data_IF_528767375231
#
_entry.id   IF_528767375231
#
_cell.length_a   1.000
_cell.length_b   1.000
_cell.length_c   1.000
_cell.angle_alpha   90.00
_cell.angle_beta   90.00
_cell.angle_gamma   90.00
#
_symmetry.space_group_name_H-M   'P 1'
#
loop_
_entity.id
_entity.type
_entity.pdbx_description
1 polymer ?
#
# COMPACT_ATOMS: atom_id res chain seq x y z
N UNK A 1 -23.97 18.04 -2.31
CA UNK A 1 -22.66 17.26 -2.13
C UNK A 1 -22.63 15.84 -2.39
N UNK A 2 -21.81 15.03 -2.96
CA UNK A 2 -22.13 13.45 -3.01
C UNK A 2 -21.76 13.04 -2.10
N UNK A 3 -21.74 12.46 -1.22
CA UNK A 3 -21.10 11.64 0.16
C UNK A 3 -20.46 10.44 -0.23
N UNK A 4 -19.20 10.75 0.10
CA UNK A 4 -17.76 10.22 0.04
C UNK A 4 -17.82 9.08 1.24
N UNK A 5 -17.88 7.96 0.79
CA UNK A 5 -17.94 6.76 2.17
C UNK A 5 -16.52 5.82 1.85
N UNK A 6 -15.95 5.94 2.86
CA UNK A 6 -14.49 5.14 3.22
C UNK A 6 -14.68 3.72 4.47
N UNK A 7 -13.94 2.74 4.14
CA UNK A 7 -14.63 1.64 4.30
C UNK A 7 -12.79 1.10 4.66
N UNK A 8 -13.00 0.44 5.67
CA UNK A 8 -11.69 -0.58 5.33
C UNK A 8 -11.65 -2.20 6.21
N UNK A 9 -11.25 -3.02 5.51
CA UNK A 9 -12.03 -4.45 5.25
C UNK A 9 -10.62 -5.17 5.38
N UNK A 10 -10.58 -6.72 5.93
CA UNK A 10 -9.64 -7.75 5.70
C UNK A 10 -10.34 -8.57 4.30
N UNK A 11 -8.95 -8.90 3.56
CA UNK A 11 -9.20 -9.71 2.31
C UNK A 11 -10.26 -10.77 2.40
N UNK A 12 -10.18 -11.49 3.80
CA UNK A 12 -10.91 -12.79 4.07
C UNK A 12 -12.46 -12.52 3.97
N UNK A 13 -13.40 -11.11 4.10
CA UNK A 13 -14.40 -10.28 4.43
C UNK A 13 -14.71 -9.88 2.82
N UNK A 14 -13.66 -9.86 1.85
CA UNK A 14 -13.89 -8.82 0.83
C UNK A 14 -15.14 -9.77 -0.18
N UNK A 15 -15.74 -9.74 -1.21
CA UNK A 15 -16.95 -9.88 -1.76
C UNK A 15 -16.08 -10.00 -3.37
N UNK A 16 -16.84 -11.06 -3.89
CA UNK A 16 -15.67 -11.20 -5.39
C UNK A 16 -16.17 -10.35 -6.05
N UNK A 17 -17.12 -9.67 -6.40
CA UNK A 17 -17.57 -8.40 -6.77
C UNK A 17 -16.76 -7.10 -6.59
N UNK A 18 -16.16 -6.95 -4.99
CA UNK A 18 -15.88 -5.65 -5.18
C UNK A 18 -14.25 -5.97 -5.10
N UNK A 19 -13.81 -7.16 -5.40
CA UNK A 19 -12.19 -7.60 -5.80
C UNK A 19 -12.10 -7.47 -7.32
N UNK A 20 -13.48 -7.76 -7.94
CA UNK A 20 -13.29 -7.12 -9.30
C UNK A 20 -13.12 -5.48 -9.73
N UNK A 21 -14.09 -5.04 -8.69
CA UNK A 21 -14.04 -3.35 -9.22
C UNK A 21 -12.68 -3.08 -8.12
N UNK A 22 -11.77 -3.24 -7.44
CA UNK A 22 -10.92 -3.25 -7.37
C UNK A 22 -9.82 -3.27 -8.33
N UNK A 23 -9.56 -4.64 -9.33
CA UNK A 23 -9.09 -4.88 -10.77
C UNK A 23 -9.45 -4.25 -11.58
N UNK A 24 -10.49 -3.56 -11.74
CA UNK A 24 -10.97 -2.91 -12.78
C UNK A 24 -10.33 -1.48 -12.34
N UNK A 25 -10.53 -1.06 -10.62
CA UNK A 25 -9.96 0.43 -10.97
C UNK A 25 -8.50 0.37 -11.00
N UNK A 26 -7.77 -0.73 -10.28
CA UNK A 26 -6.17 -0.52 -10.97
C UNK A 26 -5.92 -0.93 -12.55
N UNK A 27 -6.39 -1.55 -13.02
CA UNK A 27 -6.35 -1.08 -14.26
C UNK A 27 -6.53 -0.02 -15.55
N UNK A 28 -7.25 0.92 -14.62
CA UNK A 28 -7.58 1.99 -15.24
C UNK A 28 -6.19 2.88 -15.24
N UNK A 29 -5.17 2.84 -14.21
CA UNK A 29 -4.03 3.49 -13.74
C UNK A 29 -2.78 2.32 -14.49
N UNK A 30 -2.73 1.26 -13.96
CA UNK A 30 -1.88 -0.43 -14.59
C UNK A 30 -2.56 -0.76 -15.38
N UNK A 31 -2.08 -0.59 -16.47
CA UNK A 31 -2.82 -1.50 -18.18
C UNK A 31 -2.34 -2.82 -18.14
N UNK A 32 -2.26 -3.48 -17.24
CA UNK A 32 -1.67 -5.04 -17.28
C UNK A 32 -3.09 -5.71 -17.83
N UNK A 33 -4.64 -5.28 -18.09
CA UNK A 33 -5.91 -6.17 -18.44
C UNK A 33 -6.27 -6.36 -17.07
N UNK A 34 -7.38 -6.74 -17.23
CA UNK A 34 -8.05 -7.16 -15.93
C UNK A 34 -7.93 -8.84 -15.58
N UNK A 35 -7.60 -9.71 -16.37
CA UNK A 35 -7.14 -11.29 -16.37
C UNK A 35 -5.95 -10.72 -15.66
N UNK A 36 -5.09 -9.86 -15.51
CA UNK A 36 -3.45 -10.23 -15.33
C UNK A 36 -3.61 -9.60 -13.73
N UNK A 37 -4.97 -8.78 -13.56
CA UNK A 37 -4.59 -7.71 -12.12
C UNK A 37 -5.52 -8.81 -11.37
N UNK A 38 -6.87 -9.52 -11.89
CA UNK A 38 -7.05 -10.99 -10.86
C UNK A 38 -5.93 -11.72 -10.65
N UNK A 39 -5.05 -12.41 -11.48
CA UNK A 39 -4.34 -13.57 -11.54
C UNK A 39 -3.20 -12.79 -10.22
N UNK A 40 -3.05 -11.74 -10.42
CA UNK A 40 -2.07 -10.66 -9.23
C UNK A 40 -2.90 -10.88 -7.92
N UNK A 41 -3.74 -10.86 -7.73
CA UNK A 41 -4.87 -10.74 -6.82
C UNK A 41 -4.55 -11.86 -6.11
N UNK A 42 -5.47 -12.83 -6.57
CA UNK A 42 -5.36 -14.31 -6.42
C UNK A 42 -4.30 -14.60 -5.50
N UNK A 43 -2.93 -14.59 -6.53
CA UNK A 43 -1.68 -14.90 -6.47
C UNK A 43 -0.66 -14.46 -4.91
N UNK A 44 -1.22 -12.95 -4.77
CA UNK A 44 -0.22 -12.58 -3.59
C UNK A 44 -0.87 -11.60 -2.34
N UNK A 45 -2.23 -11.76 -2.49
CA UNK A 45 -3.20 -11.28 -1.49
C UNK A 45 -3.59 -12.26 -0.37
N UNK A 46 -3.24 -12.02 0.71
CA UNK A 46 -3.81 -12.74 1.76
C UNK A 46 -4.54 -12.01 3.09
N UNK A 47 -5.10 -13.48 3.75
CA UNK A 47 -6.21 -12.76 4.16
C UNK A 47 -6.54 -11.84 5.59
N UNK A 48 -4.91 -11.45 5.82
CA UNK A 48 -5.28 -10.28 7.23
C UNK A 48 -4.53 -9.09 6.21
N UNK A 49 -4.61 -8.90 4.55
CA UNK A 49 -4.25 -7.65 4.53
C UNK A 49 -5.37 -6.92 4.51
N UNK A 50 -5.21 -5.30 4.39
CA UNK A 50 -6.23 -4.38 4.80
C UNK A 50 -6.34 -3.38 2.95
N UNK A 51 -7.65 -3.69 3.01
CA UNK A 51 -8.23 -3.07 1.85
C UNK A 51 -9.01 -1.81 2.28
N UNK A 52 -8.43 -0.49 2.38
CA UNK A 52 -8.93 0.84 1.98
C UNK A 52 -9.89 1.01 1.19
N UNK A 53 -11.24 1.08 0.96
CA UNK A 53 -11.99 1.53 0.03
C UNK A 53 -12.73 2.48 0.23
N UNK A 54 -12.91 3.57 -0.89
CA UNK A 54 -13.65 5.03 -0.99
C UNK A 54 -14.82 4.60 -2.20
N UNK A 55 -16.07 4.92 -2.09
CA UNK A 55 -16.91 5.04 -3.01
C UNK A 55 -17.76 6.68 -2.64
N UNK A 56 -18.41 6.43 -3.73
CA UNK A 56 -19.54 7.96 -3.94
C UNK A 56 -20.39 6.77 -4.75
N UNK A 57 -21.73 7.07 -4.33
CA UNK A 57 -22.82 6.14 -5.35
C UNK A 57 -23.10 4.81 -5.26
N UNK A 58 -22.18 3.99 -4.27
CA UNK A 58 -21.86 2.70 -4.48
C UNK A 58 -20.83 2.49 -5.76
N UNK A 59 -20.36 3.30 -6.32
CA UNK A 59 -19.27 3.17 -7.26
C UNK A 59 -17.94 3.05 -6.23
N UNK A 60 -16.78 1.94 -6.55
CA UNK A 60 -15.47 2.35 -6.01
C UNK A 60 -14.71 3.32 -7.13
N UNK A 61 -14.34 4.07 -6.18
CA UNK A 61 -13.50 5.27 -6.57
C UNK A 61 -12.25 6.16 -6.41
N UNK A 62 -12.01 5.11 -5.21
CA UNK A 62 -10.86 5.39 -4.45
C UNK A 62 -10.11 3.67 -3.85
N UNK A 63 -8.89 3.24 -4.09
CA UNK A 63 -8.68 2.38 -3.19
C UNK A 63 -6.99 2.22 -2.68
N UNK A 64 -6.58 1.71 -1.64
CA UNK A 64 -5.09 1.51 -1.29
C UNK A 64 -5.26 0.53 -0.53
N UNK A 65 -4.30 -0.21 -0.40
CA UNK A 65 -3.60 -1.69 0.16
C UNK A 65 -2.71 -1.72 1.25
N UNK A 66 -2.65 -2.04 2.36
CA UNK A 66 -1.50 -2.59 3.19
C UNK A 66 -1.81 -3.83 3.28
N UNK A 67 -1.03 -4.96 2.70
CA UNK A 67 -0.19 -6.01 2.95
C UNK A 67 0.41 -6.09 4.14
N UNK A 68 0.18 -7.66 4.75
CA UNK A 68 0.92 -7.76 6.00
C UNK A 68 1.75 -9.06 5.38
N UNK A 69 3.19 -8.06 5.54
CA UNK A 69 4.61 -9.11 5.18
C UNK A 69 5.61 -9.59 6.50
N UNK A 70 6.50 -9.88 6.18
CA UNK A 70 7.65 -9.98 7.02
C UNK A 70 8.95 -9.38 6.63
N UNK A 71 10.05 -9.09 7.56
CA UNK A 71 11.15 -9.13 7.23
C UNK A 71 12.32 -9.81 8.06
N UNK A 72 13.41 -9.94 7.44
CA UNK A 72 14.64 -10.36 8.40
C UNK A 72 15.27 -9.54 9.23
N UNK A 73 15.07 -9.44 10.59
CA UNK A 73 16.25 -8.49 11.13
C UNK A 73 17.35 -9.23 12.46
N UNK A 74 18.59 -9.06 12.17
CA UNK A 74 19.26 -10.32 12.90
C UNK A 74 18.88 -11.67 13.18
N UNK A 75 18.43 -12.46 11.97
CA UNK A 75 17.88 -13.24 12.29
C UNK A 75 16.33 -13.77 12.53
N UNK A 76 15.90 -12.54 12.92
CA UNK A 76 14.73 -13.29 13.17
C UNK A 76 13.49 -12.65 12.24
N UNK A 77 12.58 -13.91 11.91
CA UNK A 77 11.29 -12.86 11.24
C UNK A 77 10.35 -12.20 11.92
N UNK A 78 10.33 -10.92 11.27
CA UNK A 78 9.62 -9.86 12.13
C UNK A 78 8.09 -9.01 10.95
N UNK A 79 6.77 -9.05 11.52
CA UNK A 79 6.17 -8.67 10.62
C UNK A 79 6.06 -7.33 10.13
N UNK A 80 5.29 -7.01 8.87
CA UNK A 80 5.19 -5.28 8.71
C UNK A 80 4.17 -5.45 7.74
N UNK A 81 3.86 -3.65 7.59
CA UNK A 81 2.99 -3.48 6.54
C UNK A 81 3.49 -2.79 5.37
N UNK A 82 3.06 -3.42 4.02
CA UNK A 82 3.96 -2.35 2.81
C UNK A 82 2.60 -1.93 2.63
N UNK A 83 2.41 -0.62 2.68
CA UNK A 83 1.69 0.26 1.29
C UNK A 83 2.17 -0.05 0.13
N UNK A 84 1.28 -1.11 -0.45
CA UNK A 84 1.92 -1.66 -1.80
C UNK A 84 1.15 -0.83 -3.09
N UNK A 85 -0.24 -0.23 -2.72
CA UNK A 85 -1.30 0.91 -3.74
C UNK A 85 -1.87 1.83 -3.08
N UNK A 86 -2.00 2.74 -3.85
CA UNK A 86 -3.15 3.95 -3.89
C UNK A 86 -3.24 4.24 -4.96
N UNK A 87 -4.58 4.26 -5.27
CA UNK A 87 -5.34 5.03 -6.70
C UNK A 87 -6.46 5.41 -6.81
N UNK A 88 -6.46 6.49 -7.38
CA UNK A 88 -7.77 7.20 -7.50
C UNK A 88 -8.52 7.29 -8.80
N UNK A 89 -9.66 7.41 -9.23
CA UNK A 89 -10.19 6.93 -10.58
C UNK A 89 -9.65 8.69 -10.58
N UNK A 90 -9.58 9.28 -11.99
CA UNK A 90 -9.04 10.07 -12.55
C UNK A 90 -10.13 11.33 -12.10
N UNK A 91 -11.28 10.96 -12.76
CA UNK A 91 -12.51 11.74 -12.69
C UNK A 91 -12.68 12.06 -11.25
N UNK A 92 -12.16 11.93 -9.81
CA UNK A 92 -12.55 12.12 -8.75
C UNK A 92 -11.31 12.57 -8.21
N UNK A 93 -10.04 12.81 -8.66
CA UNK A 93 -8.85 13.44 -8.04
C UNK A 93 -9.09 14.60 -7.17
N UNK A 94 -9.94 15.99 -7.39
CA UNK A 94 -10.10 17.35 -7.23
C UNK A 94 -10.85 16.92 -6.13
N UNK A 95 -11.62 15.52 -5.49
CA UNK A 95 -12.18 15.67 -4.47
C UNK A 95 -11.36 15.06 -2.95
N UNK A 96 -9.71 14.86 -3.22
CA UNK A 96 -9.23 14.71 -2.27
C UNK A 96 -8.81 13.22 -1.61
N UNK A 97 -9.35 12.45 -2.71
CA UNK A 97 -9.78 11.02 -2.09
C UNK A 97 -8.56 10.30 -1.76
N UNK A 98 -7.15 10.60 -2.73
CA UNK A 98 -5.93 9.97 -2.03
C UNK A 98 -5.35 10.52 -0.55
N UNK A 99 -5.80 11.84 -0.31
CA UNK A 99 -5.69 12.42 0.85
C UNK A 99 -6.11 11.83 2.12
N UNK A 100 -7.45 11.81 1.71
CA UNK A 100 -8.24 10.72 2.60
C UNK A 100 -8.12 9.17 3.21
N UNK A 101 -7.66 8.30 2.15
CA UNK A 101 -7.19 7.29 1.99
C UNK A 101 -5.82 7.40 2.62
N UNK A 102 -4.92 7.85 2.39
CA UNK A 102 -3.80 8.16 3.02
C UNK A 102 -3.62 8.51 4.86
N UNK A 103 -4.58 8.90 4.91
CA UNK A 103 -5.13 9.44 6.31
C UNK A 103 -5.55 8.12 6.77
N UNK A 104 -6.59 6.99 6.54
CA UNK A 104 -7.14 6.14 6.95
C UNK A 104 -5.96 5.03 7.02
N UNK A 105 -5.39 4.84 6.00
CA UNK A 105 -4.02 3.62 5.58
C UNK A 105 -3.30 4.15 7.39
N UNK A 106 -2.79 5.70 7.45
CA UNK A 106 -1.82 6.14 8.40
C UNK A 106 -2.96 5.99 10.28
N UNK A 107 -3.43 6.15 10.36
CA UNK A 107 -4.84 5.60 11.61
C UNK A 107 -4.42 3.86 11.44
N UNK A 108 -4.70 3.18 10.72
CA UNK A 108 -4.60 1.40 10.27
C UNK A 108 -3.19 1.13 10.75
N UNK A 109 -2.33 2.04 10.47
CA UNK A 109 -0.90 1.62 10.85
C UNK A 109 -0.19 1.55 12.24
N UNK A 110 -1.37 3.27 12.95
CA UNK A 110 -0.87 3.19 14.11
C UNK A 110 -1.58 2.43 15.11
N UNK A 111 -3.22 2.15 15.13
CA UNK A 111 -3.98 1.44 15.39
C UNK A 111 -2.99 0.04 15.77
N UNK A 112 -2.60 -1.08 14.77
CA UNK A 112 -2.12 -2.26 14.23
C UNK A 112 -0.64 -2.10 15.12
N UNK A 113 0.00 -0.79 15.66
CA UNK A 113 1.69 -0.53 15.96
C UNK A 113 2.37 -1.54 15.57
N UNK A 114 2.52 -1.75 14.12
CA UNK A 114 3.47 -2.61 13.00
C UNK A 114 4.53 -1.59 12.68
N UNK A 115 5.75 -1.62 12.18
CA UNK A 115 6.65 -1.44 11.38
C UNK A 115 5.51 -1.25 10.00
N UNK A 116 5.64 -0.20 9.49
CA UNK A 116 5.47 -0.15 8.09
C UNK A 116 6.37 1.05 6.77
N UNK A 117 6.41 0.43 5.85
CA UNK A 117 6.97 0.60 4.35
C UNK A 117 6.16 0.68 3.17
N UNK A 118 7.00 1.63 2.18
CA UNK A 118 6.21 1.85 1.36
C UNK A 118 7.49 1.82 -0.30
N UNK A 119 6.96 1.80 -1.05
CA UNK A 119 8.35 1.79 -2.10
C UNK A 119 7.08 2.74 -3.49
N UNK A 120 8.13 3.83 -3.41
CA UNK A 120 6.99 4.63 -4.79
C UNK A 120 7.84 5.54 -5.80
N UNK A 121 7.66 6.22 -6.54
CA UNK A 121 8.38 7.19 -7.69
C UNK A 121 8.37 7.94 -6.62
N UNK A 122 9.89 8.89 -7.23
CA UNK A 122 10.27 9.59 -6.95
C UNK A 122 9.50 11.36 -6.70
N UNK A 123 8.60 10.68 -7.37
CA UNK A 123 7.56 12.33 -7.96
C UNK A 123 6.89 12.55 -6.54
N UNK A 124 6.59 11.45 -6.14
CA UNK A 124 5.26 11.48 -5.11
C UNK A 124 5.85 11.04 -3.77
N UNK A 125 6.97 10.94 -3.42
CA UNK A 125 7.61 11.46 -2.38
C UNK A 125 7.04 12.30 -1.09
N UNK A 126 7.05 13.57 -1.97
CA UNK A 126 6.88 14.64 -0.56
C UNK A 126 4.90 14.42 -1.00
N UNK A 127 4.11 13.81 -1.15
CA UNK A 127 2.70 13.43 -0.99
C UNK A 127 2.29 12.53 0.02
N UNK A 128 3.85 11.73 0.18
CA UNK A 128 3.55 10.89 1.45
C UNK A 128 4.48 11.14 2.71
N UNK A 129 5.33 12.14 2.18
CA UNK A 129 6.04 12.49 3.49
C UNK A 129 5.21 13.57 4.24
N UNK A 130 4.35 14.24 3.47
CA UNK A 130 2.55 15.27 4.30
C UNK A 130 1.69 14.09 5.27
N UNK A 131 1.91 12.68 4.92
CA UNK A 131 1.48 12.45 6.23
C UNK A 131 2.43 11.32 7.05
N UNK A 132 3.46 11.63 7.32
CA UNK A 132 4.21 11.30 8.08
C UNK A 132 4.93 9.90 8.07
N UNK A 133 5.53 9.99 6.30
CA UNK A 133 6.42 8.41 5.88
C UNK A 133 7.91 9.56 5.67
N UNK A 134 8.68 9.10 6.02
CA UNK A 134 10.15 9.47 5.93
C UNK A 134 10.38 8.36 5.27
N UNK A 135 11.83 8.85 3.77
CA UNK A 135 12.55 8.53 2.89
C UNK A 135 13.51 7.68 4.23
N UNK A 136 14.03 6.49 3.99
CA UNK A 136 14.87 5.55 3.82
C UNK A 136 16.18 6.10 3.31
N UNK A 137 17.19 6.61 3.89
CA UNK A 137 18.37 7.06 3.40
C UNK A 137 19.72 6.29 3.48
N UNK A 138 20.42 6.01 2.25
CA UNK A 138 21.43 5.37 1.44
C UNK A 138 21.66 4.24 1.71
N UNK A 139 21.36 3.17 2.16
CA UNK A 139 21.40 1.74 1.92
C UNK A 139 19.94 1.16 1.80
N UNK A 140 19.70 0.38 0.69
CA UNK A 140 18.63 0.06 0.31
C UNK A 140 18.82 -1.32 0.96
N UNK A 141 17.63 -1.71 1.64
CA UNK A 141 17.99 -3.18 2.23
C UNK A 141 17.45 -4.30 0.76
N UNK A 142 17.99 -5.28 0.72
CA UNK A 142 17.89 -6.56 -0.36
C UNK A 142 16.28 -6.48 -0.24
N UNK A 143 15.69 -6.64 -0.91
CA UNK A 143 14.18 -6.81 -1.51
C UNK A 143 14.74 -8.29 -2.22
N UNK A 144 13.95 -9.55 -1.65
CA UNK A 144 14.46 -10.69 -2.26
C UNK A 144 13.12 -10.73 -3.61
N UNK A 145 12.41 -10.23 -3.52
CA UNK A 145 11.16 -10.44 -5.19
C UNK A 145 11.29 -9.60 -5.61
N UNK A 146 11.84 -8.24 -5.89
CA UNK A 146 12.06 -7.35 -6.48
C UNK A 146 13.45 -6.57 -6.83
N UNK A 147 13.68 -6.25 -8.23
CA UNK A 147 14.77 -5.05 -8.48
C UNK A 147 14.37 -4.12 -8.04
N UNK A 148 15.11 -3.60 -7.24
CA UNK A 148 14.85 -2.46 -7.29
C UNK A 148 15.36 -1.32 -8.32
N UNK A 149 14.49 -0.75 -8.60
CA UNK A 149 15.01 0.68 -9.78
C UNK A 149 15.41 1.58 -9.13
N UNK A 150 16.52 2.39 -9.74
CA UNK A 150 16.94 3.73 -9.22
C UNK A 150 16.13 4.68 -9.15
N UNK A 151 15.01 5.22 -9.51
CA UNK A 151 13.73 5.37 -10.01
C UNK A 151 12.74 5.68 -8.72
N UNK A 152 13.08 4.86 -8.24
CA UNK A 152 12.30 4.56 -6.65
C UNK A 152 12.70 4.99 -5.40
N UNK A 153 12.01 4.92 -4.69
CA UNK A 153 12.30 5.56 -3.40
C UNK A 153 11.74 4.73 -2.09
N UNK A 154 12.65 4.28 -1.19
CA UNK A 154 11.54 3.54 -0.28
C UNK A 154 11.38 4.60 0.83
N UNK A 155 10.22 4.18 1.41
CA UNK A 155 9.84 4.44 2.73
C UNK A 155 9.35 4.14 3.81
N UNK A 156 9.62 4.65 5.53
CA UNK A 156 9.34 4.08 6.31
C UNK A 156 8.52 5.08 7.42
N UNK A 157 7.25 4.14 7.77
CA UNK A 157 6.28 4.49 9.20
C UNK A 157 6.69 4.13 9.99
N UNK A 158 6.68 4.96 11.66
CA UNK A 158 6.99 4.80 13.32
C UNK A 158 7.98 4.20 13.27
N UNK A 159 9.65 4.13 12.80
CA UNK A 159 10.64 3.63 13.30
C UNK A 159 11.74 3.95 12.30
N UNK A 160 12.12 5.06 12.59
CA UNK A 160 13.35 5.96 12.06
C UNK A 160 14.55 4.68 12.16
N UNK A 161 14.35 4.20 13.54
CA UNK A 161 15.64 3.40 14.53
C UNK A 161 16.20 1.50 13.57
N UNK A 162 14.93 1.14 12.95
CA UNK A 162 15.08 -0.25 12.35
C UNK A 162 15.26 0.04 10.93
N UNK A 163 14.68 0.99 10.37
CA UNK A 163 14.58 0.97 8.41
C UNK A 163 16.24 2.11 8.53
N UNK A 164 16.47 2.27 9.10
CA UNK A 164 17.35 3.08 9.03
C UNK A 164 18.92 2.58 9.52
N UNK A 165 19.13 1.53 10.29
CA UNK A 165 20.22 1.17 11.09
C UNK A 165 20.15 0.03 9.68
N UNK A 166 21.40 0.13 9.58
CA UNK A 166 22.41 -1.44 8.99
C UNK A 166 21.89 -2.63 8.78
N UNK A 167 20.83 -3.10 9.74
CA UNK A 167 20.72 -4.68 10.22
C UNK A 167 19.78 -5.15 9.23
N UNK A 168 18.84 -4.78 8.41
CA UNK A 168 18.06 -5.09 7.96
C UNK A 168 18.44 -6.25 6.98
N UNK A 169 18.26 -7.46 6.72
CA UNK A 169 19.30 -8.07 6.04
C UNK A 169 17.60 -8.91 4.47
N UNK A 170 16.81 -8.64 4.41
CA UNK A 170 15.89 -8.48 3.41
C UNK A 170 14.51 -8.17 3.63
N UNK A 171 13.56 -7.75 2.55
CA UNK A 171 12.56 -8.05 3.09
C UNK A 171 11.65 -8.98 2.27
N UNK A 172 10.31 -9.43 2.33
CA UNK A 172 9.57 -10.67 1.73
C UNK A 172 8.52 -9.47 1.13
N UNK A 173 8.01 -10.18 -0.20
CA UNK A 173 6.72 -9.10 -0.34
C UNK A 173 5.98 -9.65 -0.95
N UNK A 174 6.02 -11.31 -1.27
CA UNK A 174 4.97 -12.24 -1.47
C UNK A 174 3.95 -13.10 -0.50
#
# INVERSE_FOLDING_TARGET
MKKLLLRSILTKHLKENVIFDICKLKNTHWKYGIKSQLNWFNKYIQDNDVHHLAYIKEKLVGYGLLRNRSFFYQKNKKKYLYYDTLVVSKKYRELQIGKKLSNLTVKTIKKLKLHSMLICEKKIVDFHEKYGWKKVNKEKPQILDHKYSKSLSMMCFNQKKIFMKRKIEYFIFS
#
